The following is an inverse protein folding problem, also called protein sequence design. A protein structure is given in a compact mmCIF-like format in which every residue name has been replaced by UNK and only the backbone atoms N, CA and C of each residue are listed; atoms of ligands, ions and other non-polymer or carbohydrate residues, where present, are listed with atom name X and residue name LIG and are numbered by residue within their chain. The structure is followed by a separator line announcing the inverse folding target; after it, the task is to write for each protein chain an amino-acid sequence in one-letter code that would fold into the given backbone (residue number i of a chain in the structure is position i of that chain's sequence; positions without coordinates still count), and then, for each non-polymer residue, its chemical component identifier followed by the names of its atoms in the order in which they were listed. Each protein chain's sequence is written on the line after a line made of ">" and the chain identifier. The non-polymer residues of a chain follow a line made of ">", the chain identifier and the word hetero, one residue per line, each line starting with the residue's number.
data_IF_212411934916
#
_entry.id   IF_212411934916
#
_cell.length_a   1.000
_cell.length_b   1.000
_cell.length_c   1.000
_cell.angle_alpha   90.00
_cell.angle_beta   90.00
_cell.angle_gamma   90.00
#
_symmetry.space_group_name_H-M   'P 1'
#
loop_
_entity.id
_entity.type
_entity.pdbx_description
1 polymer ?
#
# COMPACT_ATOMS: atom_id res chain seq x y z
N UNK A 1 -13.44 -79.73 -11.75
CA UNK A 1 -13.40 -78.14 -12.24
C UNK A 1 -13.00 -77.62 -11.33
N UNK A 2 -12.04 -76.78 -11.42
CA UNK A 2 -11.17 -76.06 -9.90
C UNK A 2 -11.80 -74.55 -10.92
N UNK A 3 -12.09 -73.72 -9.62
CA UNK A 3 -12.37 -72.09 -9.61
C UNK A 3 -10.96 -71.73 -9.18
N UNK A 4 -11.00 -70.80 -10.01
CA UNK A 4 -9.67 -69.72 -9.90
C UNK A 4 -10.05 -68.45 -9.15
N UNK A 5 -9.99 -68.01 -8.29
CA UNK A 5 -10.53 -66.85 -7.79
C UNK A 5 -9.33 -65.73 -7.27
N UNK A 6 -9.12 -64.83 -8.63
CA UNK A 6 -8.22 -63.55 -8.67
C UNK A 6 -8.74 -62.83 -7.75
N UNK A 7 -7.12 -62.19 -7.10
CA UNK A 7 -7.34 -60.83 -6.29
C UNK A 7 -6.60 -59.58 -6.86
N UNK A 8 -7.72 -58.76 -7.41
CA UNK A 8 -7.27 -57.81 -7.79
C UNK A 8 -6.83 -56.61 -6.67
N UNK A 9 -5.51 -56.51 -6.26
CA UNK A 9 -5.22 -55.62 -5.48
C UNK A 9 -5.36 -54.05 -5.98
N UNK A 10 -6.58 -53.40 -5.64
CA UNK A 10 -6.59 -51.47 -6.43
C UNK A 10 -5.55 -51.27 -5.42
N UNK A 11 -4.45 -50.89 -5.70
CA UNK A 11 -3.46 -49.55 -5.05
C UNK A 11 -4.24 -48.19 -4.95
N UNK A 12 -5.05 -47.90 -4.17
CA UNK A 12 -5.60 -46.34 -4.09
C UNK A 12 -4.36 -45.62 -4.06
N UNK A 13 -4.19 -44.68 -5.45
CA UNK A 13 -3.42 -43.44 -5.15
C UNK A 13 -4.18 -42.58 -4.08
N UNK A 14 -4.09 -42.31 -3.04
CA UNK A 14 -4.19 -41.06 -2.42
C UNK A 14 -3.20 -39.58 -3.05
N UNK A 15 -3.93 -39.38 -3.72
CA UNK A 15 -3.49 -37.68 -3.93
C UNK A 15 -3.55 -36.73 -2.84
N UNK A 16 -2.18 -36.55 -2.34
CA UNK A 16 -2.23 -35.46 -0.81
C UNK A 16 -2.21 -34.30 -2.31
N UNK A 17 -3.18 -33.34 -2.41
CA UNK A 17 -3.00 -31.65 -2.56
C UNK A 17 -1.81 -31.06 -1.20
N UNK A 18 -1.10 -31.00 -1.97
CA UNK A 18 0.06 -30.07 -1.22
C UNK A 18 -0.73 -28.67 -1.60
N UNK A 19 -1.46 -28.12 -0.81
CA UNK A 19 -1.36 -26.87 -1.40
C UNK A 19 -0.23 -26.09 -0.70
N UNK A 20 0.86 -25.69 -1.91
CA UNK A 20 1.26 -24.52 -1.44
C UNK A 20 0.81 -23.43 -0.56
N UNK A 21 0.86 -22.93 0.85
CA UNK A 21 0.17 -21.62 0.72
C UNK A 21 0.99 -20.40 -0.27
N UNK A 22 -0.21 -20.30 -1.07
CA UNK A 22 0.10 -18.90 -1.79
C UNK A 22 0.44 -17.69 -0.34
N UNK A 23 1.43 -18.03 -1.00
CA UNK A 23 2.14 -16.26 0.67
C UNK A 23 1.59 -15.01 0.02
N UNK A 24 0.11 -15.23 0.08
CA UNK A 24 -0.48 -14.05 -0.49
C UNK A 24 0.37 -12.13 0.21
N UNK A 25 0.69 -11.61 -1.14
CA UNK A 25 0.99 -10.38 -0.86
C UNK A 25 0.28 -9.21 -1.20
N UNK A 26 -0.17 -8.18 0.10
CA UNK A 26 -0.90 -6.92 -0.67
C UNK A 26 -0.35 -6.78 -1.86
N UNK A 27 -1.34 -6.99 -3.13
CA UNK A 27 -0.97 -6.39 -4.73
C UNK A 27 -1.08 -4.71 -4.35
N UNK A 28 -0.07 -4.01 -5.09
CA UNK A 28 -0.50 -3.01 -5.38
C UNK A 28 -1.80 -2.18 -5.75
N UNK A 29 -1.71 -1.00 -5.06
CA UNK A 29 -3.15 -0.14 -6.04
C UNK A 29 -2.73 0.10 -7.52
N UNK A 30 -3.94 0.11 -7.95
CA UNK A 30 -4.07 -0.30 -9.63
C UNK A 30 -3.86 1.78 -10.01
N UNK A 31 -4.56 2.98 -8.40
CA UNK A 31 -4.09 3.74 -8.96
C UNK A 31 -2.94 4.34 -8.47
N UNK A 32 -2.63 5.80 -8.92
CA UNK A 32 -1.63 6.14 -8.16
C UNK A 32 -2.34 7.73 -7.58
N UNK A 33 -1.80 8.22 -6.45
CA UNK A 33 -1.65 9.66 -5.64
C UNK A 33 -2.31 10.93 -6.43
N UNK A 34 -1.92 10.97 -7.80
CA UNK A 34 -2.69 12.20 -8.57
C UNK A 34 -3.35 11.31 -9.47
N UNK A 35 -4.01 10.26 -9.73
CA UNK A 35 -5.01 9.92 -10.51
C UNK A 35 -6.40 10.24 -10.23
N UNK A 36 -7.16 10.88 -10.94
CA UNK A 36 -8.08 11.41 -10.97
C UNK A 36 -9.15 10.54 -10.77
N UNK A 37 -9.52 9.87 -9.57
CA UNK A 37 -10.58 8.94 -9.28
C UNK A 37 -11.24 9.50 -8.57
N UNK A 38 -12.51 9.07 -7.80
CA UNK A 38 -13.04 9.58 -6.99
C UNK A 38 -13.22 8.95 -5.31
N UNK A 39 -11.84 9.68 -5.34
CA UNK A 39 -11.57 9.41 -3.91
C UNK A 39 -12.57 9.46 -2.85
N UNK A 40 -12.80 8.32 -1.62
CA UNK A 40 -12.98 7.71 -0.57
C UNK A 40 -14.62 7.98 -0.83
N UNK A 41 -15.21 7.80 -2.67
CA UNK A 41 -16.72 7.64 -2.83
C UNK A 41 -16.58 5.89 -3.56
N UNK A 42 -17.56 5.02 -3.40
CA UNK A 42 -18.37 3.88 -3.87
C UNK A 42 -18.24 4.29 -5.44
N UNK A 43 -17.47 3.61 -6.30
CA UNK A 43 -17.89 3.13 -7.69
C UNK A 43 -18.33 1.81 -8.08
N UNK A 44 -18.71 1.48 -9.17
CA UNK A 44 -18.93 0.18 -9.90
C UNK A 44 -17.59 -0.31 -10.91
N UNK A 45 -16.95 -1.17 -10.15
CA UNK A 45 -16.12 -1.41 -11.39
C UNK A 45 -16.30 -2.95 -12.08
N UNK A 46 -16.40 -3.56 -13.41
CA UNK A 46 -16.68 -4.25 -14.28
C UNK A 46 -15.80 -5.79 -13.62
N UNK A 47 -14.86 -6.02 -13.04
CA UNK A 47 -14.02 -6.88 -12.55
C UNK A 47 -14.21 -6.78 -10.98
N UNK A 48 -13.35 -5.76 -10.33
CA UNK A 48 -13.71 -5.72 -8.92
C UNK A 48 -15.16 -5.38 -7.97
N UNK A 49 -16.30 -5.04 -8.99
CA UNK A 49 -17.72 -4.33 -8.39
C UNK A 49 -17.75 -3.51 -7.94
N UNK A 50 -18.10 -3.49 -6.25
CA UNK A 50 -17.96 -2.07 -5.48
C UNK A 50 -17.03 -1.91 -5.05
N UNK A 51 -16.06 -0.70 -5.31
CA UNK A 51 -14.69 -0.21 -4.98
C UNK A 51 -14.35 1.27 -4.38
N UNK A 52 -13.78 1.38 -3.40
CA UNK A 52 -13.28 2.72 -3.22
C UNK A 52 -11.43 2.55 -2.96
N UNK A 53 -11.61 4.16 -3.48
CA UNK A 53 -10.28 4.23 -3.54
C UNK A 53 -10.03 5.44 -2.68
N UNK A 54 -8.77 4.94 -1.66
CA UNK A 54 -8.46 5.73 -0.57
C UNK A 54 -6.55 6.09 -0.21
N UNK A 55 -6.84 7.71 -0.03
CA UNK A 55 -5.34 8.12 0.21
C UNK A 55 -5.22 9.03 1.79
N UNK A 56 -4.12 8.56 1.72
CA UNK A 56 -3.17 9.48 2.82
C UNK A 56 -1.58 10.15 2.40
N UNK A 57 -1.57 10.87 2.93
CA UNK A 57 -0.05 12.03 2.86
C UNK A 57 0.42 12.25 4.12
N UNK A 58 1.54 12.49 3.77
CA UNK A 58 2.53 13.15 4.72
C UNK A 58 3.88 13.42 4.30
N UNK A 59 4.76 14.02 5.06
CA UNK A 59 6.17 14.07 4.42
C UNK A 59 6.77 13.93 3.17
N UNK A 60 6.95 14.24 2.41
CA UNK A 60 7.31 12.92 1.30
C UNK A 60 6.80 12.05 1.09
N UNK A 61 5.59 10.92 1.62
CA UNK A 61 5.28 9.97 1.35
C UNK A 61 3.78 10.53 0.87
N UNK A 62 3.29 9.12 -0.04
CA UNK A 62 1.50 9.30 0.30
C UNK A 62 1.30 7.64 -0.61
N UNK A 63 0.12 7.62 0.58
CA UNK A 63 -0.40 5.86 0.45
C UNK A 63 -1.32 5.91 0.02
N UNK A 64 -1.91 5.47 -1.02
CA UNK A 64 -2.70 4.75 -1.51
C UNK A 64 -3.51 3.54 -1.92
N UNK A 65 -4.63 3.16 -1.46
CA UNK A 65 -5.56 1.94 -1.14
C UNK A 65 -6.33 1.65 -1.92
N UNK A 66 -6.99 1.21 -2.85
CA UNK A 66 -8.48 0.36 -3.24
C UNK A 66 -8.74 -0.66 -2.36
N UNK A 67 -10.09 -0.68 -2.07
CA UNK A 67 -10.73 -1.48 -1.14
C UNK A 67 -12.25 -2.46 -2.19
N UNK A 68 -12.08 -3.83 -2.36
CA UNK A 68 -13.22 -4.48 -2.77
C UNK A 68 -13.52 -5.63 -2.30
N UNK A 69 -14.82 -6.34 -2.28
CA UNK A 69 -14.51 -7.46 -2.15
C UNK A 69 -13.63 -8.60 -2.51
N UNK A 70 -13.21 -8.51 -3.31
CA UNK A 70 -11.76 -9.04 -4.69
C UNK A 70 -10.65 -9.02 -3.90
N UNK A 71 -10.55 -8.04 -2.71
CA UNK A 71 -9.49 -8.00 -2.15
C UNK A 71 -9.28 -5.90 -1.92
N UNK A 72 -8.01 -6.02 -0.88
CA UNK A 72 -7.63 -4.96 -0.53
C UNK A 72 -6.19 -4.48 -1.13
N UNK A 73 -6.01 -3.68 -1.96
CA UNK A 73 -4.49 -2.81 -2.65
C UNK A 73 -4.40 -2.23 -2.06
N UNK A 74 -3.05 -1.97 -2.25
CA UNK A 74 -2.31 -0.91 -1.25
C UNK A 74 -1.12 -0.73 -2.45
N UNK A 75 -0.20 0.76 -1.99
CA UNK A 75 1.11 1.22 -2.38
C UNK A 75 1.14 2.61 -1.57
N UNK A 76 3.00 2.09 -0.75
CA UNK A 76 3.26 3.36 -0.59
C UNK A 76 4.51 4.10 -1.13
N UNK A 77 4.46 5.32 -1.39
CA UNK A 77 5.27 6.08 -1.94
C UNK A 77 6.05 7.24 -1.62
N UNK A 78 7.55 7.08 -2.05
CA UNK A 78 8.10 8.52 -1.16
C UNK A 78 9.29 8.60 -2.41
N UNK A 79 9.08 9.94 -2.30
CA UNK A 79 10.87 10.12 -3.06
C UNK A 79 12.03 10.52 -1.96
N UNK A 80 12.74 10.50 -2.59
CA UNK A 80 14.31 9.93 -2.26
C UNK A 80 15.39 11.15 -3.10
N UNK A 81 15.91 12.12 -2.45
CA UNK A 81 16.67 13.30 -2.57
C UNK A 81 18.07 12.73 -2.12
N UNK A 82 18.22 12.55 -3.86
CA UNK A 82 20.11 12.16 -3.79
C UNK A 82 21.08 13.08 -4.45
N UNK A 83 21.83 13.32 -3.70
CA UNK A 83 22.88 14.59 -4.51
C UNK A 83 24.09 13.58 -5.63
N UNK A 84 23.36 14.49 -6.91
CA UNK A 84 24.15 14.03 -8.03
C UNK A 84 25.32 14.44 -8.28
N UNK A 85 25.61 15.69 -8.17
CA UNK A 85 26.82 16.09 -8.22
C UNK A 85 26.74 17.39 -7.99
N UNK A 86 28.01 18.38 -7.61
CA UNK A 86 28.08 19.91 -7.29
C UNK A 86 28.57 20.77 -8.74
N UNK A 87 27.87 21.88 -8.56
CA UNK A 87 28.09 22.91 -9.93
C UNK A 87 28.57 23.59 -9.56
N UNK A 88 29.23 24.77 -10.18
CA UNK A 88 30.12 25.71 -10.06
C UNK A 88 28.74 26.92 -10.73
N UNK A 89 28.68 27.88 -9.63
CA UNK A 89 27.24 29.25 -9.62
C UNK A 89 27.72 30.44 -9.43
N UNK A 90 27.83 31.15 -10.12
CA UNK A 90 28.19 32.70 -10.09
C UNK A 90 27.19 33.24 -9.24
N UNK A 91 27.70 34.15 -7.95
CA UNK A 91 27.01 34.64 -7.22
C UNK A 91 27.55 35.72 -6.34
N UNK A 92 26.58 36.83 -6.34
CA UNK A 92 27.12 38.25 -6.21
C UNK A 92 26.54 38.78 -4.86
N UNK A 93 27.57 39.11 -4.27
CA UNK A 93 27.48 39.68 -2.48
C UNK A 93 27.70 41.07 -2.64
N UNK A 94 27.47 42.26 -1.58
CA UNK A 94 27.58 42.86 -1.14
C UNK A 94 28.80 43.17 -0.26
N UNK A 95 29.95 43.94 -0.37
CA UNK A 95 30.95 43.93 0.65
C UNK A 95 31.54 45.47 1.04
N UNK A 96 31.71 45.99 2.05
CA UNK A 96 32.34 47.16 2.45
C UNK A 96 33.95 47.29 1.88
N UNK A 97 34.12 48.07 0.89
CA UNK A 97 35.56 48.16 0.61
C UNK A 97 36.01 49.46 0.84
N UNK A 98 36.90 50.62 1.55
CA UNK A 98 36.51 51.84 1.47
C UNK A 98 35.69 52.90 1.59
N UNK A 99 35.23 52.14 2.51
CA UNK A 99 33.74 52.80 2.81
C UNK A 99 32.81 53.00 2.38
N UNK A 100 33.08 52.49 1.19
CA UNK A 100 31.86 51.99 0.45
C UNK A 100 31.25 50.99 -0.13
N UNK A 101 29.94 50.78 -0.60
CA UNK A 101 29.69 49.39 -0.61
C UNK A 101 30.01 48.68 -2.19
N UNK A 102 30.90 47.77 -2.64
CA UNK A 102 30.70 47.23 -3.62
C UNK A 102 29.90 45.80 -3.95
N UNK A 103 29.48 45.29 -5.04
CA UNK A 103 29.05 44.24 -5.75
C UNK A 103 30.33 43.55 -6.20
N UNK A 104 30.48 42.36 -5.29
CA UNK A 104 31.21 41.49 -5.90
C UNK A 104 30.80 39.96 -6.36
N UNK A 105 31.20 40.02 -7.66
CA UNK A 105 31.27 38.42 -8.25
C UNK A 105 31.52 37.19 -7.75
N UNK A 106 31.51 36.81 -7.35
CA UNK A 106 31.76 35.23 -6.90
C UNK A 106 31.74 33.56 -7.34
N UNK A 107 32.62 32.97 -7.66
CA UNK A 107 32.27 31.42 -7.56
C UNK A 107 31.72 30.74 -6.22
N UNK A 108 30.39 30.04 -6.76
CA UNK A 108 29.86 29.25 -5.34
C UNK A 108 30.14 28.14 -5.70
N UNK A 109 29.58 27.28 -5.08
CA UNK A 109 29.40 25.43 -5.03
C UNK A 109 28.24 25.18 -4.49
N UNK A 110 27.49 24.58 -5.34
CA UNK A 110 25.66 24.65 -4.82
C UNK A 110 25.48 23.10 -5.48
N UNK A 111 24.61 22.44 -4.26
CA UNK A 111 24.50 20.97 -4.77
C UNK A 111 23.46 20.67 -5.93
N UNK A 112 23.62 19.78 -6.76
CA UNK A 112 22.52 19.38 -7.61
C UNK A 112 21.87 17.86 -7.24
N UNK A 113 20.81 17.73 -6.79
CA UNK A 113 20.06 16.36 -6.47
C UNK A 113 19.03 16.52 -7.52
N UNK A 114 19.37 15.08 -7.22
CA UNK A 114 18.03 14.09 -8.24
C UNK A 114 17.11 13.64 -7.57
N UNK A 115 15.90 13.26 -7.88
CA UNK A 115 14.67 12.93 -7.30
C UNK A 115 14.37 11.53 -7.88
N UNK A 116 14.72 10.70 -6.59
CA UNK A 116 13.92 9.28 -7.41
C UNK A 116 12.54 8.99 -6.43
N UNK A 117 11.19 8.81 -7.47
CA UNK A 117 10.51 8.31 -6.89
C UNK A 117 10.43 6.38 -6.76
N UNK A 118 10.00 6.26 -5.14
CA UNK A 118 9.76 4.83 -5.31
C UNK A 118 8.07 4.67 -4.58
N UNK A 119 8.76 3.32 -4.56
CA UNK A 119 6.91 2.39 -4.54
C UNK A 119 7.43 0.91 -4.02
N UNK A 120 6.61 0.63 -2.93
CA UNK A 120 6.39 -0.39 -2.02
C UNK A 120 4.82 -0.94 -2.02
N UNK A 121 4.75 -2.20 -1.58
CA UNK A 121 3.11 -2.52 -1.15
C UNK A 121 4.12 -3.75 0.57
N UNK A 122 2.81 -3.48 1.30
CA UNK A 122 3.22 -4.30 2.08
C UNK A 122 3.20 -5.57 2.11
N UNK A 123 3.51 -6.71 2.75
CA UNK A 123 2.87 -8.08 2.94
C UNK A 123 1.52 -8.07 3.83
N UNK A 124 1.28 -7.52 4.60
CA UNK A 124 0.26 -7.52 5.35
C UNK A 124 -0.42 -5.95 5.99
N UNK A 125 -1.53 -6.19 6.13
CA UNK A 125 -2.10 -4.77 6.98
C UNK A 125 -2.77 -5.81 8.51
N UNK A 126 -2.71 -5.39 9.06
CA UNK A 126 -2.94 -5.41 10.70
C UNK A 126 -4.70 -4.51 11.23
N UNK A 127 -5.44 -5.11 11.44
CA UNK A 127 -6.77 -4.51 11.67
C UNK A 127 -6.93 -4.34 13.56
N UNK A 128 -6.77 -3.56 14.01
CA UNK A 128 -7.37 -3.36 15.50
C UNK A 128 -8.75 -3.10 15.84
N UNK A 129 -9.14 -3.98 15.58
CA UNK A 129 -10.90 -3.96 15.79
C UNK A 129 -11.78 -4.72 17.13
N UNK A 130 -12.65 -3.69 18.06
CA UNK A 130 -13.23 -4.48 18.89
C UNK A 130 -12.08 -5.46 19.68
N UNK A 131 -10.98 -4.75 19.95
CA UNK A 131 -10.03 -5.64 20.82
C UNK A 131 -9.18 -6.88 20.41
N UNK A 132 -9.56 -7.17 19.52
CA UNK A 132 -9.32 -8.59 18.17
C UNK A 132 -8.14 -7.51 17.00
N UNK A 133 -7.30 -8.26 16.85
CA UNK A 133 -6.48 -8.04 15.52
C UNK A 133 -6.57 -9.11 14.64
N UNK A 134 -7.17 -8.15 13.23
CA UNK A 134 -7.31 -9.04 11.77
C UNK A 134 -6.05 -8.98 11.59
N UNK A 135 -5.79 -9.95 10.67
CA UNK A 135 -4.53 -9.84 9.71
C UNK A 135 -4.83 -9.87 8.16
N UNK A 136 -5.07 -8.92 7.59
CA UNK A 136 -4.63 -9.29 5.84
C UNK A 136 -3.34 -9.54 5.33
N UNK A 137 -3.90 -10.99 4.48
CA UNK A 137 -2.54 -10.85 3.68
C UNK A 137 -2.48 -10.70 2.16
N UNK A 138 -4.08 -10.12 1.60
CA UNK A 138 -4.00 -10.38 0.04
C UNK A 138 -5.24 -11.50 -0.16
N UNK A 139 -5.41 -11.50 -1.16
CA UNK A 139 -6.90 -12.12 -2.09
C UNK A 139 -8.27 -11.90 -1.48
N UNK A 140 -9.08 -12.48 -1.88
CA UNK A 140 -10.62 -11.93 -1.54
C UNK A 140 -10.89 -11.61 0.26
N UNK A 141 -11.10 -10.35 0.72
CA UNK A 141 -11.74 -10.72 2.22
C UNK A 141 -12.47 -11.29 2.69
N UNK A 142 -11.89 -11.65 3.51
CA UNK A 142 -12.68 -12.74 4.66
C UNK A 142 -14.09 -12.48 4.98
N UNK A 143 -14.69 -13.33 5.02
CA UNK A 143 -16.20 -12.57 5.77
C UNK A 143 -16.15 -12.31 7.21
N UNK A 144 -15.24 -12.97 7.77
CA UNK A 144 -15.09 -12.09 9.57
C UNK A 144 -14.44 -10.98 9.41
N UNK A 145 -13.37 -10.65 8.82
CA UNK A 145 -12.49 -9.31 8.54
C UNK A 145 -13.94 -8.31 8.00
N UNK A 146 -14.57 -8.60 6.86
CA UNK A 146 -15.59 -7.93 6.41
C UNK A 146 -16.70 -7.46 7.46
N UNK A 147 -17.08 -8.46 8.14
CA UNK A 147 -18.16 -7.94 9.26
C UNK A 147 -17.58 -6.90 10.11
N UNK A 148 -16.27 -7.23 10.45
CA UNK A 148 -15.49 -6.33 11.43
C UNK A 148 -15.66 -5.03 10.66
N UNK A 149 -14.91 -5.09 9.29
CA UNK A 149 -14.59 -3.54 9.01
C UNK A 149 -16.15 -2.83 8.81
N UNK A 150 -17.23 -3.46 8.05
CA UNK A 150 -18.72 -3.12 8.38
C UNK A 150 -19.03 -2.40 9.74
N UNK A 151 -19.10 -3.21 10.93
CA UNK A 151 -18.97 -3.04 12.33
C UNK A 151 -18.51 -1.30 12.69
N UNK A 152 -18.30 -0.81 12.09
CA UNK A 152 -16.94 0.27 12.92
C UNK A 152 -17.51 1.41 12.82
N UNK A 153 -17.40 2.39 13.48
CA UNK A 153 -18.20 4.25 13.34
C UNK A 153 -17.54 4.28 11.98
N UNK A 154 -18.48 5.22 11.39
CA UNK A 154 -17.78 6.92 10.54
C UNK A 154 -16.72 6.88 11.18
N UNK A 155 -15.37 6.86 11.29
CA UNK A 155 -14.55 7.42 11.98
C UNK A 155 -12.99 7.01 11.50
N UNK A 156 -12.06 7.52 11.74
CA UNK A 156 -11.10 7.77 10.81
C UNK A 156 -10.14 6.24 11.75
N UNK A 157 -9.99 5.32 10.70
CA UNK A 157 -9.28 4.13 11.59
C UNK A 157 -7.69 3.85 11.64
N UNK A 158 -7.40 4.01 11.99
CA UNK A 158 -5.48 3.69 12.22
C UNK A 158 -5.58 2.08 11.78
N UNK A 159 -4.38 1.84 10.99
CA UNK A 159 -4.01 0.13 10.62
C UNK A 159 -2.48 0.27 10.55
N UNK A 160 -2.34 -0.97 10.83
CA UNK A 160 -0.88 -1.31 10.87
C UNK A 160 -0.16 -2.13 9.54
N UNK A 161 0.62 -1.53 8.49
CA UNK A 161 0.87 -1.94 7.76
C UNK A 161 2.95 -3.05 7.78
N UNK A 162 2.44 -4.04 7.63
CA UNK A 162 4.01 -5.31 7.97
C UNK A 162 4.59 -5.48 6.81
N UNK A 163 5.77 -4.55 6.38
CA UNK A 163 6.96 -4.66 5.51
C UNK A 163 7.78 -6.15 5.30
N UNK A 164 8.31 -6.43 4.24
CA UNK A 164 8.71 -7.50 3.84
C UNK A 164 10.16 -7.83 4.67
N UNK A 165 10.79 -6.27 5.11
CA UNK A 165 12.30 -6.63 6.41
C UNK A 165 11.41 -6.72 8.02
N UNK A 166 10.06 -6.75 8.11
CA UNK A 166 9.80 -6.87 9.18
C UNK A 166 9.16 -5.41 10.11
N UNK A 167 9.71 -4.48 9.18
CA UNK A 167 9.30 -3.04 9.71
C UNK A 167 7.75 -2.79 9.91
N UNK A 168 7.41 -1.95 10.43
CA UNK A 168 5.51 -1.82 10.70
C UNK A 168 5.75 -0.09 10.14
N UNK A 169 4.53 -0.09 9.84
CA UNK A 169 4.43 1.13 9.68
C UNK A 169 2.37 1.67 9.77
N UNK A 170 2.43 2.91 10.78
CA UNK A 170 0.96 2.77 11.12
C UNK A 170 0.28 4.76 10.11
N UNK A 171 -1.06 4.26 9.49
CA UNK A 171 -1.45 5.12 8.80
C UNK A 171 -3.10 5.24 9.25
N UNK A 172 -3.59 6.27 8.58
CA UNK A 172 -5.15 6.16 8.90
C UNK A 172 -6.39 5.70 7.63
N UNK A 173 -6.96 5.47 7.56
CA UNK A 173 -7.81 5.10 6.62
C UNK A 173 -9.12 6.25 6.97
N UNK A 174 -9.40 7.06 5.56
CA UNK A 174 -10.50 8.12 5.61
C UNK A 174 -11.77 8.06 6.79
N UNK A 175 -12.11 8.80 6.77
CA UNK A 175 -13.68 7.95 7.55
C UNK A 175 -14.63 7.87 7.05
N UNK A 176 -14.47 9.08 5.44
CA UNK A 176 -15.61 8.55 4.16
C UNK A 176 -15.26 7.03 3.29
N UNK A 177 -13.84 6.70 3.59
CA UNK A 177 -13.70 5.38 3.47
C UNK A 177 -14.34 4.14 4.18
N UNK A 178 -14.20 4.28 5.57
CA UNK A 178 -14.33 3.45 6.62
C UNK A 178 -16.15 3.67 6.29
N UNK A 179 -16.90 4.78 6.31
CA UNK A 179 -18.28 3.90 6.03
C UNK A 179 -18.78 3.76 4.50
N UNK A 180 -17.83 3.84 3.63
CA UNK A 180 -17.85 3.42 2.35
C UNK A 180 -17.88 1.59 2.38
N UNK A 181 -17.13 1.13 3.40
CA UNK A 181 -17.47 -0.12 3.90
C UNK A 181 -18.46 -1.03 4.40
N UNK A 182 -19.40 0.18 4.72
CA UNK A 182 -20.63 -0.25 4.54
C UNK A 182 -21.68 -0.82 3.19
N UNK A 183 -21.39 -0.28 2.36
CA UNK A 183 -21.71 -0.35 1.02
C UNK A 183 -20.96 -1.42 0.35
N UNK A 184 -19.37 -1.60 0.55
CA UNK A 184 -18.52 -2.60 -0.28
C UNK A 184 -18.93 -4.07 0.34
N UNK A 185 -19.22 -4.27 1.66
CA UNK A 185 -18.46 -5.36 2.64
C UNK A 185 -19.98 -5.90 3.11
N UNK A 186 -21.22 -5.29 2.67
CA UNK A 186 -22.64 -5.73 3.56
C UNK A 186 -22.67 -6.87 2.70
N UNK A 187 -23.59 -8.07 2.98
CA UNK A 187 -23.95 -8.74 2.19
C UNK A 187 -24.93 -8.82 1.40
#
# INVERSE_FOLDING_TARGET
>A
MRVNTGIASIFGFLLVTITNPVNATIPPSPVHQDSPVPWSKVVEDPFDGKIVYDKDFGEGYAIVSSWSKQGIRLSYFWTERQLEYYRQVQRTRRVKRDNQWKEEVYWDIEPVYKYIQNRKSPEKILFAIGGKIYEYQGGAVSEELARALVSLPDEKLRVRLVWADGDTTDFYIGSATVRAWKSIYSP
#
